data_IF_205774224810
#
_entry.id   IF_205774224810
#
_cell.length_a   1.000
_cell.length_b   1.000
_cell.length_c   1.000
_cell.angle_alpha   90.00
_cell.angle_beta   90.00
_cell.angle_gamma   90.00
#
_symmetry.space_group_name_H-M   'P 1'
#
loop_
_entity.id
_entity.type
_entity.pdbx_description
1 polymer ?
#
# COMPACT_ATOMS: atom_id res chain seq x y z
N UNK A 1 -19.02 9.24 -16.65
CA UNK A 1 -18.13 8.33 -18.34
C UNK A 1 -17.08 7.35 -17.42
N UNK A 2 -17.60 6.23 -18.31
CA UNK A 2 -17.57 4.93 -18.11
C UNK A 2 -15.42 4.99 -18.46
N UNK A 3 -15.00 4.83 -18.04
CA UNK A 3 -13.80 4.37 -17.69
C UNK A 3 -12.95 3.39 -18.24
N UNK A 4 -12.59 3.86 -19.59
CA UNK A 4 -12.03 3.04 -20.56
C UNK A 4 -11.08 1.65 -20.06
N UNK A 5 -10.98 0.58 -20.00
CA UNK A 5 -9.62 -0.18 -20.10
C UNK A 5 -8.42 0.21 -20.60
N UNK A 6 -8.80 0.50 -21.79
CA UNK A 6 -7.53 0.66 -22.42
C UNK A 6 -6.54 2.03 -22.07
N UNK A 7 -7.19 2.85 -21.65
CA UNK A 7 -6.51 3.77 -20.67
C UNK A 7 -6.19 4.07 -19.40
N UNK A 8 -6.85 2.86 -18.75
CA UNK A 8 -6.79 2.79 -17.02
C UNK A 8 -5.42 1.34 -17.28
N UNK A 9 -5.44 0.61 -18.24
CA UNK A 9 -4.53 -0.55 -18.38
C UNK A 9 -2.94 0.36 -19.12
N UNK A 10 -2.90 1.49 -19.58
CA UNK A 10 -1.54 2.23 -19.70
C UNK A 10 -1.24 3.53 -18.36
N UNK A 11 -2.66 3.64 -17.77
CA UNK A 11 -1.84 3.89 -16.36
C UNK A 11 -1.68 3.56 -15.41
N UNK A 12 -1.98 1.76 -15.49
CA UNK A 12 -1.22 0.50 -14.57
C UNK A 12 0.54 0.38 -14.75
N UNK A 13 0.30 0.46 -16.27
CA UNK A 13 1.07 -0.19 -16.81
C UNK A 13 2.44 1.14 -16.64
N UNK A 14 2.00 2.03 -16.59
CA UNK A 14 3.17 3.58 -15.95
C UNK A 14 3.44 3.32 -14.73
N UNK A 15 2.29 3.25 -13.84
CA UNK A 15 3.06 3.06 -12.39
C UNK A 15 3.84 1.82 -12.24
N UNK A 16 3.76 0.58 -13.30
CA UNK A 16 4.64 -0.37 -13.04
C UNK A 16 6.28 0.12 -13.54
N UNK A 17 6.08 0.80 -14.63
CA UNK A 17 7.53 1.31 -15.27
C UNK A 17 8.32 2.21 -13.72
N UNK A 18 7.70 2.85 -13.26
CA UNK A 18 7.84 4.19 -12.20
C UNK A 18 8.60 2.75 -10.83
N UNK A 19 7.40 1.72 -10.18
CA UNK A 19 7.57 0.87 -9.52
C UNK A 19 9.51 -0.18 -9.86
N UNK A 20 9.33 -0.19 -10.59
CA UNK A 20 10.92 -1.10 -11.67
C UNK A 20 11.73 -0.23 -11.24
N UNK A 21 11.75 1.55 -11.70
CA UNK A 21 12.66 2.31 -11.62
C UNK A 21 12.79 2.43 -10.59
N UNK A 22 12.04 2.66 -9.20
CA UNK A 22 12.41 3.01 -8.49
C UNK A 22 13.34 1.93 -7.15
N UNK A 23 13.08 0.86 -7.50
CA UNK A 23 13.32 -0.95 -7.30
C UNK A 23 15.01 -0.61 -8.01
N UNK A 24 15.16 -0.16 -8.92
CA UNK A 24 16.40 -0.32 -9.95
C UNK A 24 17.67 0.34 -9.22
N UNK A 25 16.94 1.94 -9.21
CA UNK A 25 18.07 3.16 -8.90
C UNK A 25 17.87 3.11 -7.32
N UNK A 26 16.93 2.45 -6.51
CA UNK A 26 17.02 3.35 -5.08
C UNK A 26 16.74 1.61 -4.46
N UNK A 27 17.03 0.44 -4.74
CA UNK A 27 16.95 -0.85 -3.88
C UNK A 27 16.68 -1.01 -2.69
N UNK A 28 15.42 -0.97 -1.59
CA UNK A 28 15.69 -1.18 -0.52
C UNK A 28 16.27 -1.65 0.51
N UNK A 29 16.30 -1.26 1.06
CA UNK A 29 17.79 -1.79 2.23
C UNK A 29 17.75 -3.58 2.87
N UNK A 30 18.55 -4.31 2.28
CA UNK A 30 18.75 -5.55 2.94
C UNK A 30 17.82 -6.30 1.59
N UNK A 31 17.48 -6.03 0.66
CA UNK A 31 17.83 -6.70 -0.57
C UNK A 31 19.17 -7.03 -1.60
N UNK A 32 18.88 -8.26 -2.16
CA UNK A 32 19.70 -8.53 -2.59
C UNK A 32 19.29 -8.26 -4.27
N UNK A 33 20.34 -8.08 -5.23
CA UNK A 33 20.51 -7.97 -6.76
C UNK A 33 18.95 -8.99 -6.50
N UNK A 34 19.17 -10.27 -6.52
CA UNK A 34 18.14 -11.55 -7.06
C UNK A 34 16.96 -10.99 -6.82
N UNK A 35 17.00 -10.59 -5.41
CA UNK A 35 15.58 -10.31 -4.97
C UNK A 35 14.58 -8.99 -5.67
N UNK A 36 15.46 -8.31 -6.06
CA UNK A 36 15.10 -6.80 -7.03
C UNK A 36 14.83 -7.83 -8.43
N UNK A 37 15.42 -8.26 -8.96
CA UNK A 37 15.56 -8.77 -10.18
C UNK A 37 14.23 -9.66 -10.25
N UNK A 38 13.93 -10.09 -9.07
CA UNK A 38 12.89 -10.91 -9.09
C UNK A 38 11.13 -10.17 -9.01
N UNK A 39 11.22 -9.12 -8.63
CA UNK A 39 10.55 -7.80 -8.51
C UNK A 39 10.03 -7.12 -9.54
N UNK A 40 11.25 -6.96 -10.38
CA UNK A 40 11.22 -6.38 -11.74
C UNK A 40 10.90 -7.34 -12.56
N UNK A 41 10.94 -8.79 -12.58
CA UNK A 41 10.16 -9.73 -13.39
C UNK A 41 8.70 -10.15 -13.15
N UNK A 42 8.57 -10.01 -12.45
CA UNK A 42 7.00 -10.27 -11.74
C UNK A 42 6.43 -9.08 -12.08
N UNK A 43 6.78 -7.93 -11.88
CA UNK A 43 6.26 -6.71 -12.31
C UNK A 43 6.30 -6.50 -13.88
N UNK A 44 7.60 -6.89 -14.24
CA UNK A 44 6.81 -7.00 -16.35
C UNK A 44 5.56 -7.88 -16.51
N UNK A 45 5.88 -8.94 -15.67
CA UNK A 45 4.77 -9.92 -16.35
C UNK A 45 3.18 -9.68 -15.52
N UNK A 46 3.11 -8.66 -14.86
CA UNK A 46 2.16 -7.99 -14.63
C UNK A 46 1.82 -6.63 -15.17
N UNK A 47 2.81 -6.11 -16.16
CA UNK A 47 2.56 -4.85 -17.10
C UNK A 47 1.98 -5.71 -18.17
N UNK A 48 2.68 -7.06 -19.00
CA UNK A 48 2.14 -7.24 -19.89
C UNK A 48 0.40 -7.82 -19.75
N UNK A 49 0.56 -8.60 -18.55
CA UNK A 49 -0.91 -9.13 -17.93
C UNK A 49 -2.17 -7.65 -18.43
N UNK A 50 -1.65 -6.45 -18.10
CA UNK A 50 -2.35 -5.60 -18.20
C UNK A 50 -2.85 -4.80 -19.25
N UNK A 51 -1.43 -4.70 -20.49
CA UNK A 51 -1.51 -4.29 -21.50
C UNK A 51 -1.81 -4.83 -22.49
N UNK A 52 -1.93 -6.67 -22.75
CA UNK A 52 -2.08 -7.87 -23.63
C UNK A 52 -2.87 -8.85 -22.49
N UNK A 53 -4.15 -8.41 -21.85
CA UNK A 53 -4.90 -9.44 -21.08
C UNK A 53 -5.58 -10.69 -22.23
N UNK A 54 -5.20 -11.64 -21.42
CA UNK A 54 -6.42 -13.06 -21.86
C UNK A 54 -8.15 -12.31 -22.02
N UNK A 55 -8.76 -13.09 -23.25
CA UNK A 55 -10.18 -12.13 -23.27
C UNK A 55 -11.06 -12.07 -22.06
N UNK A 56 -10.83 -13.17 -21.31
CA UNK A 56 -11.99 -13.10 -19.83
C UNK A 56 -10.94 -12.36 -19.14
N UNK A 57 -10.09 -11.56 -18.90
CA UNK A 57 -9.68 -10.45 -17.83
C UNK A 57 -9.18 -9.19 -18.30
N UNK A 58 -9.88 -8.75 -19.37
CA UNK A 58 -10.24 -7.61 -20.35
C UNK A 58 -10.98 -6.49 -19.84
N UNK A 59 -11.12 -6.48 -18.36
CA UNK A 59 -11.92 -5.76 -16.97
C UNK A 59 -11.34 -4.89 -15.92
N UNK A 60 -12.00 -3.67 -15.73
CA UNK A 60 -11.02 -2.95 -14.70
C UNK A 60 -11.20 -3.69 -13.70
N UNK A 61 -11.89 -4.53 -12.96
CA UNK A 61 -11.78 -5.26 -12.06
C UNK A 61 -10.30 -6.11 -12.12
N UNK A 62 -9.85 -6.73 -13.16
CA UNK A 62 -8.52 -7.54 -13.19
C UNK A 62 -7.36 -6.53 -12.72
N UNK A 63 -7.78 -4.87 -13.67
CA UNK A 63 -6.54 -3.72 -13.08
C UNK A 63 -6.60 -3.75 -11.77
N UNK A 64 -7.28 -4.04 -11.08
CA UNK A 64 -7.47 -3.20 -9.89
C UNK A 64 -6.48 -4.42 -9.06
N UNK A 65 -6.60 -5.89 -9.33
CA UNK A 65 -6.08 -6.63 -8.59
C UNK A 65 -4.16 -6.09 -9.06
N UNK A 66 -3.75 -5.89 -10.28
CA UNK A 66 -2.65 -5.71 -10.78
C UNK A 66 -2.14 -4.50 -9.89
N UNK A 67 -2.82 -3.60 -9.85
CA UNK A 67 -2.63 -2.41 -9.10
C UNK A 67 -2.38 -2.56 -7.70
N UNK A 68 -3.20 -3.32 -7.06
CA UNK A 68 -3.10 -3.94 -5.15
C UNK A 68 -1.80 -4.82 -5.26
N UNK A 69 -1.07 -5.24 -6.27
CA UNK A 69 -0.55 -6.19 -6.10
C UNK A 69 0.74 -5.29 -6.31
N UNK A 70 0.87 -4.06 -6.70
CA UNK A 70 1.76 -3.59 -7.30
C UNK A 70 2.27 -2.26 -6.48
N UNK A 71 0.84 -1.73 -5.55
CA UNK A 71 1.34 -0.83 -4.70
C UNK A 71 1.02 -1.21 -3.00
N UNK A 72 0.73 -2.44 -3.19
CA UNK A 72 1.17 -3.00 -1.44
C UNK A 72 2.53 -2.46 -1.08
N UNK A 73 3.20 -3.05 -1.89
CA UNK A 73 4.86 -2.85 -1.21
C UNK A 73 4.87 -1.44 -0.62
N UNK A 74 4.51 -0.09 -1.71
CA UNK A 74 4.95 1.43 -2.03
C UNK A 74 3.91 1.89 -0.84
N UNK A 75 2.62 1.14 -0.36
CA UNK A 75 1.68 1.52 0.58
C UNK A 75 2.55 0.92 2.06
N UNK A 76 3.01 -0.31 2.64
CA UNK A 76 2.87 -0.77 3.97
C UNK A 76 4.52 -0.49 4.21
N UNK A 77 5.61 0.02 2.76
CA UNK A 77 6.83 0.56 3.32
C UNK A 77 7.17 1.49 3.25
N UNK A 78 8.22 2.09 3.80
CA UNK A 78 8.83 3.13 3.84
C UNK A 78 10.67 3.27 3.72
N UNK A 79 10.74 4.33 2.35
CA UNK A 79 12.64 4.61 2.25
C UNK A 79 12.47 4.79 0.90
N UNK A 80 13.41 5.15 0.02
CA UNK A 80 13.81 6.37 -0.80
C UNK A 80 12.71 5.14 -1.95
N UNK A 81 12.82 4.57 -2.19
CA UNK A 81 12.48 3.67 -3.11
C UNK A 81 10.68 4.29 -3.28
N UNK A 82 10.46 3.71 -2.14
CA UNK A 82 8.80 4.56 -1.63
C UNK A 82 8.69 5.84 -1.77
N UNK A 83 9.32 6.89 -1.59
CA UNK A 83 9.16 8.33 -1.73
C UNK A 83 9.21 8.46 -2.88
N UNK A 84 10.47 8.13 -3.84
CA UNK A 84 10.97 7.97 -5.04
C UNK A 84 9.84 7.41 -6.15
N UNK A 85 9.04 6.27 -5.35
CA UNK A 85 7.49 5.76 -6.49
C UNK A 85 6.18 7.10 -6.40
N UNK A 86 6.55 7.39 -5.00
CA UNK A 86 5.18 8.30 -4.53
C UNK A 86 5.20 9.25 -5.46
N UNK A 87 6.30 10.12 -5.25
CA UNK A 87 6.87 11.58 -6.04
C UNK A 87 6.89 11.33 -7.56
N UNK A 88 7.46 10.58 -8.33
CA UNK A 88 6.81 10.82 -9.88
C UNK A 88 5.25 9.98 -10.15
N UNK A 89 4.64 9.08 -9.30
CA UNK A 89 3.20 8.95 -9.58
C UNK A 89 2.30 10.11 -9.67
N UNK A 90 2.78 11.10 -8.59
CA UNK A 90 2.23 12.56 -8.42
C UNK A 90 2.52 13.20 -9.45
N UNK A 91 3.61 13.50 -9.51
CA UNK A 91 4.20 14.29 -10.90
C UNK A 91 3.43 13.73 -12.08
N UNK A 92 3.75 12.94 -13.02
CA UNK A 92 2.85 12.00 -13.78
C UNK A 92 0.93 12.32 -13.65
N UNK A 93 0.63 12.29 -12.51
CA UNK A 93 -0.92 12.62 -12.11
C UNK A 93 -1.67 11.47 -12.38
N UNK A 94 -0.82 10.04 -12.44
CA UNK A 94 -1.90 8.95 -12.26
C UNK A 94 -3.19 8.54 -11.93
N UNK A 95 -3.01 9.61 -10.36
CA UNK A 95 -4.11 9.49 -9.31
C UNK A 95 -4.24 8.03 -8.82
N UNK A 96 -2.99 7.78 -8.50
CA UNK A 96 -2.54 6.76 -7.28
C UNK A 96 -2.42 7.74 -6.05
N UNK A 97 -2.56 7.30 -5.00
CA UNK A 97 -2.23 8.21 -3.93
C UNK A 97 -1.95 7.13 -2.60
N UNK A 98 -0.94 7.70 -2.17
CA UNK A 98 -0.47 6.92 -1.00
C UNK A 98 -1.69 7.20 0.04
N UNK A 99 -2.33 6.08 1.11
CA UNK A 99 -2.95 6.09 1.85
C UNK A 99 -2.66 6.14 3.27
N UNK A 100 -2.93 7.23 4.06
CA UNK A 100 -2.98 7.42 5.15
C UNK A 100 -3.55 6.34 6.08
N UNK A 101 -3.19 5.17 6.67
CA UNK A 101 -3.63 4.12 7.37
C UNK A 101 -3.84 3.67 8.62
N UNK A 102 -3.22 5.50 9.41
CA UNK A 102 -3.61 5.45 10.64
C UNK A 102 -4.65 6.14 10.75
N UNK A 103 -4.94 7.43 9.74
CA UNK A 103 -5.81 8.40 9.37
C UNK A 103 -7.39 7.89 9.33
N UNK A 104 -7.34 6.64 8.40
CA UNK A 104 -8.33 5.77 7.83
C UNK A 104 -8.75 5.10 9.97
N UNK A 105 -7.76 4.64 10.52
CA UNK A 105 -8.28 4.05 11.43
C UNK A 105 -8.73 5.24 12.65
N UNK A 106 -8.16 6.17 12.64
CA UNK A 106 -8.69 7.64 13.15
C UNK A 106 -10.16 7.71 12.54
N UNK A 107 -10.33 8.39 11.80
CA UNK A 107 -11.84 8.68 11.38
C UNK A 107 -12.66 7.62 11.08
N UNK A 108 -12.03 6.75 11.57
CA UNK A 108 -13.35 5.09 11.53
C UNK A 108 -13.67 5.22 13.29
N UNK A 109 -12.97 5.72 13.66
CA UNK A 109 -13.03 5.49 15.26
C UNK A 109 -12.83 3.88 15.98
N UNK A 110 -12.16 3.14 15.03
CA UNK A 110 -12.25 1.35 15.36
C UNK A 110 -10.79 0.96 14.87
N UNK A 111 -10.19 -0.19 15.13
CA UNK A 111 -9.83 -1.27 14.56
C UNK A 111 -10.27 -2.62 14.02
N UNK A 112 -10.72 -2.76 12.63
CA UNK A 112 -11.41 -3.64 12.36
C UNK A 112 -10.51 -5.30 12.50
N UNK A 113 -9.21 -5.48 12.66
CA UNK A 113 -8.38 -6.68 12.62
C UNK A 113 -7.38 -6.72 13.29
N UNK A 114 -6.97 -7.81 12.90
CA UNK A 114 -5.87 -8.05 13.44
C UNK A 114 -4.64 -7.02 12.49
N UNK A 115 -4.62 -7.24 11.08
CA UNK A 115 -3.91 -5.80 10.48
C UNK A 115 -3.35 -5.21 10.67
N UNK A 116 -5.02 -4.11 11.03
CA UNK A 116 -4.85 -2.89 10.98
C UNK A 116 -4.33 -2.72 13.13
N UNK A 117 -4.42 -3.34 13.55
CA UNK A 117 -4.16 -3.48 15.07
C UNK A 117 -2.43 -3.38 15.05
N UNK A 118 -1.59 -4.67 14.30
CA UNK A 118 -0.37 -4.77 14.39
C UNK A 118 -0.07 -3.27 13.69
N UNK A 119 -0.16 -3.03 12.41
CA UNK A 119 0.20 -1.27 12.06
C UNK A 119 -0.10 -0.21 12.81
N UNK A 120 -0.90 -0.20 14.29
CA UNK A 120 -1.21 0.67 14.60
C UNK A 120 -0.28 0.68 15.51
N UNK A 121 -0.20 -0.21 16.56
CA UNK A 121 0.78 -0.74 17.61
C UNK A 121 2.24 -0.32 16.67
N UNK A 122 2.89 -0.86 15.62
CA UNK A 122 4.15 -0.65 15.05
C UNK A 122 4.33 0.71 14.65
N UNK A 123 3.33 1.71 14.03
CA UNK A 123 3.40 2.62 13.75
C UNK A 123 3.09 4.09 13.92
N UNK A 124 2.43 3.80 15.66
CA UNK A 124 2.18 4.93 16.13
C UNK A 124 3.22 5.78 16.73
N UNK A 125 3.84 5.63 17.24
CA UNK A 125 5.36 5.88 17.76
C UNK A 125 6.04 6.95 16.98
N UNK A 126 6.51 5.70 15.92
CA UNK A 126 7.54 6.49 14.19
C UNK A 126 6.29 7.33 14.15
N UNK A 127 4.87 7.42 14.57
CA UNK A 127 4.09 8.86 13.19
C UNK A 127 3.88 9.77 13.83
N UNK A 128 3.98 9.68 15.25
CA UNK A 128 3.97 10.67 15.83
C UNK A 128 5.15 11.71 16.09
N UNK A 129 6.27 10.85 16.08
CA UNK A 129 8.05 11.46 16.40
C UNK A 129 8.43 12.30 15.16
N UNK A 130 7.38 11.41 13.67
CA UNK A 130 7.67 12.25 12.41
C UNK A 130 6.71 13.20 12.01
N UNK A 131 5.90 13.57 13.22
CA UNK A 131 4.91 14.69 12.61
C UNK A 131 3.70 13.94 11.93
N UNK A 132 3.62 13.05 11.75
CA UNK A 132 2.59 12.62 10.67
C UNK A 132 1.19 12.34 11.16
N UNK A 133 1.21 12.17 12.75
CA UNK A 133 -0.14 12.61 13.55
C UNK A 133 0.34 13.57 14.82
N UNK A 134 -0.67 13.87 15.28
CA UNK A 134 -0.59 14.83 16.31
C UNK A 134 -0.69 13.93 17.87
N UNK A 135 0.09 14.38 19.12
CA UNK A 135 -0.27 14.04 19.93
C UNK A 135 -1.68 13.54 20.55
N UNK A 136 -2.83 14.33 20.02
CA UNK A 136 -4.05 13.60 20.36
C UNK A 136 -4.52 12.57 19.39
N UNK A 137 -3.91 12.47 18.14
CA UNK A 137 -3.93 11.21 17.20
C UNK A 137 -3.56 10.45 17.93
N UNK A 138 -2.25 10.31 18.43
CA UNK A 138 -1.76 9.07 18.87
C UNK A 138 -2.42 8.82 20.45
N UNK A 139 -2.93 9.78 21.38
CA UNK A 139 -3.21 9.32 22.56
C UNK A 139 -4.65 8.17 21.89
N UNK A 140 -5.83 8.66 20.77
CA UNK A 140 -6.63 8.36 20.10
C UNK A 140 -6.69 6.83 19.83
N UNK A 141 -5.44 6.29 19.10
CA UNK A 141 -5.01 5.58 18.82
C UNK A 141 -4.30 4.54 19.85
N UNK A 142 -4.21 5.14 21.06
CA UNK A 142 -3.31 3.95 21.72
C UNK A 142 -5.09 3.77 22.62
N UNK A 143 -5.69 4.35 22.99
CA UNK A 143 -7.48 4.04 22.85
C UNK A 143 -8.42 2.46 22.64
N UNK A 144 -7.94 3.00 20.94
CA UNK A 144 -8.49 2.24 20.26
C UNK A 144 -7.79 0.41 20.33
N UNK A 145 -6.25 0.91 19.92
CA UNK A 145 -5.45 -0.45 20.72
C UNK A 145 -5.61 -1.28 21.58
N UNK A 146 -6.01 -0.36 22.66
CA UNK A 146 -6.18 -0.94 24.24
C UNK A 146 -8.10 -1.56 23.92
N UNK A 147 -8.81 -0.90 23.66
CA UNK A 147 -10.44 -1.26 23.22
C UNK A 147 -10.34 -2.82 22.66
N UNK A 148 -8.94 -2.91 21.23
CA UNK A 148 -9.25 -4.13 20.41
C UNK A 148 -8.71 -5.10 21.18
N UNK A 149 -7.52 -5.45 22.09
CA UNK A 149 -7.17 -5.65 23.35
C UNK A 149 -8.01 -6.26 24.09
N UNK A 150 -9.22 -5.55 24.76
CA UNK A 150 -9.79 -6.13 26.04
C UNK A 150 -11.07 -6.38 25.01
N UNK A 151 -11.37 -6.60 23.75
CA UNK A 151 -11.92 -7.03 23.16
C UNK A 151 -12.24 -8.44 23.16
N UNK A 152 -10.99 -8.73 22.85
CA UNK A 152 -10.65 -10.39 22.72
C UNK A 152 -10.49 -10.96 23.69
N UNK A 153 -9.82 -10.33 24.96
CA UNK A 153 -9.84 -11.26 26.29
C UNK A 153 -11.28 -11.67 26.48
N UNK A 154 -12.81 -10.82 26.67
CA UNK A 154 -13.93 -11.11 26.50
C UNK A 154 -14.26 -12.47 25.53
N UNK A 155 -13.76 -12.68 24.66
CA UNK A 155 -14.36 -13.56 23.46
C UNK A 155 -13.27 -14.81 23.76
N UNK A 156 -12.29 -14.93 24.45
CA UNK A 156 -11.47 -16.21 24.90
C UNK A 156 -12.06 -17.07 26.66
N UNK A 157 -12.92 -16.57 26.37
CA UNK A 157 -14.11 -17.61 28.02
C UNK A 157 -14.75 -17.96 27.44
N UNK A 158 -14.94 -18.41 26.38
CA UNK A 158 -15.74 -19.76 26.23
C UNK A 158 -14.47 -21.04 26.93
N UNK A 159 -15.18 -21.74 27.86
CA UNK A 159 -14.69 -23.17 28.15
C UNK A 159 -15.78 -24.41 27.09
#
# INVERSE_FOLDING_TARGET
>A
MKKDYTLEAEKVARAIDIAIEAFMKTPPPGFTDSQVNQFVKVYKDYKESALNPLPGFRKLASLKYIVNDILTFFQESKGEAVDSFWEKVNEENLGYKREDQLRKILDRGKIRGRIEYELAVDSIVPAEQEGSITKEDASLLGKLISEFEFGRKKTGNKA
#
